data_IF_159572342738
#
_entry.id   IF_159572342738
#
_cell.length_a   1.000
_cell.length_b   1.000
_cell.length_c   1.000
_cell.angle_alpha   90.00
_cell.angle_beta   90.00
_cell.angle_gamma   90.00
#
_symmetry.space_group_name_H-M   'P 1'
#
loop_
_entity.id
_entity.type
_entity.pdbx_description
1 polymer ?
#
# COMPACT_ATOMS: atom_id res chain seq x y z
N UNK A 1 -30.81 -53.57 -54.55
CA UNK A 1 -32.05 -53.29 -54.54
C UNK A 1 -32.35 -51.81 -53.52
N UNK A 2 -32.51 -50.85 -54.60
CA UNK A 2 -33.46 -50.48 -55.57
C UNK A 2 -33.70 -48.67 -55.01
N UNK A 3 -32.96 -47.92 -55.31
CA UNK A 3 -33.53 -47.19 -56.44
C UNK A 3 -34.31 -46.12 -55.99
N UNK A 4 -34.04 -44.70 -55.70
CA UNK A 4 -34.48 -43.85 -57.36
C UNK A 4 -35.15 -42.94 -56.47
N UNK A 5 -35.81 -41.87 -56.93
CA UNK A 5 -35.59 -40.59 -57.89
C UNK A 5 -35.82 -39.18 -56.74
N UNK A 6 -34.90 -38.90 -57.59
CA UNK A 6 -35.31 -37.23 -58.01
C UNK A 6 -36.59 -36.78 -58.01
N UNK A 7 -37.10 -35.54 -57.96
CA UNK A 7 -36.54 -34.46 -59.07
C UNK A 7 -37.50 -33.17 -59.10
N UNK A 8 -36.66 -32.02 -58.42
CA UNK A 8 -37.25 -30.66 -59.48
C UNK A 8 -38.92 -29.99 -59.19
N UNK A 9 -38.88 -28.71 -59.23
CA UNK A 9 -38.75 -27.93 -59.95
C UNK A 9 -39.51 -26.41 -58.80
N UNK A 10 -39.03 -25.51 -59.19
CA UNK A 10 -38.82 -24.38 -60.12
C UNK A 10 -39.78 -23.28 -59.78
N UNK A 11 -39.41 -22.20 -59.65
CA UNK A 11 -40.32 -20.91 -60.38
C UNK A 11 -41.61 -20.57 -59.49
N UNK A 12 -41.92 -19.04 -58.89
CA UNK A 12 -41.51 -17.32 -59.54
C UNK A 12 -42.31 -16.93 -58.87
N UNK A 13 -41.73 -15.51 -58.47
CA UNK A 13 -42.31 -14.58 -59.11
C UNK A 13 -43.74 -13.79 -57.90
N UNK A 14 -43.48 -12.86 -57.26
CA UNK A 14 -43.57 -11.93 -57.70
C UNK A 14 -44.44 -11.05 -56.62
N UNK A 15 -43.54 -9.35 -56.34
CA UNK A 15 -44.15 -8.08 -55.79
C UNK A 15 -45.74 -8.30 -55.42
N UNK A 16 -45.71 -7.39 -54.47
CA UNK A 16 -46.59 -6.09 -53.70
C UNK A 16 -45.53 -5.45 -52.70
N UNK A 17 -45.43 -4.08 -53.09
CA UNK A 17 -45.16 -3.02 -52.68
C UNK A 17 -46.60 -2.71 -51.74
N UNK A 18 -46.73 -2.24 -50.40
CA UNK A 18 -47.44 -0.91 -50.42
C UNK A 18 -46.99 -0.43 -49.09
N UNK A 19 -46.41 0.93 -48.73
CA UNK A 19 -46.38 2.03 -47.97
C UNK A 19 -47.36 1.77 -46.44
N UNK A 20 -46.68 1.97 -45.72
CA UNK A 20 -47.76 3.03 -44.38
C UNK A 20 -45.72 4.12 -44.42
N UNK A 21 -45.52 4.72 -44.29
CA UNK A 21 -45.34 6.04 -44.43
C UNK A 21 -45.72 6.50 -42.88
N UNK A 22 -44.81 7.27 -41.95
CA UNK A 22 -44.95 7.90 -40.88
C UNK A 22 -44.89 7.19 -39.56
N UNK A 23 -43.62 7.77 -38.59
CA UNK A 23 -43.72 8.51 -37.96
C UNK A 23 -42.00 8.75 -37.13
N UNK A 24 -41.09 9.23 -38.18
CA UNK A 24 -39.50 9.92 -37.36
C UNK A 24 -39.98 10.93 -36.11
N UNK A 25 -39.86 9.98 -34.78
CA UNK A 25 -39.64 10.74 -34.00
C UNK A 25 -37.55 10.35 -33.92
N UNK A 26 -37.37 12.19 -34.00
CA UNK A 26 -35.87 12.40 -33.97
C UNK A 26 -35.78 12.25 -32.21
N UNK A 27 -35.08 10.45 -32.20
CA UNK A 27 -34.02 10.99 -30.87
C UNK A 27 -32.94 11.52 -31.10
N UNK A 28 -32.73 12.70 -30.35
CA UNK A 28 -31.65 13.73 -29.86
C UNK A 28 -30.68 12.40 -29.49
N UNK A 29 -29.47 11.90 -30.32
CA UNK A 29 -28.31 11.46 -30.31
C UNK A 29 -27.54 12.02 -28.79
N UNK A 30 -27.91 11.86 -27.55
CA UNK A 30 -26.78 12.21 -26.66
C UNK A 30 -25.82 11.29 -27.39
N UNK A 31 -24.55 12.44 -27.54
CA UNK A 31 -23.16 12.15 -27.92
C UNK A 31 -22.71 11.93 -26.91
N UNK A 32 -22.78 10.46 -26.12
CA UNK A 32 -22.02 9.93 -25.82
C UNK A 32 -20.95 8.88 -26.47
N UNK A 33 -19.71 9.38 -26.37
CA UNK A 33 -18.51 8.66 -26.80
C UNK A 33 -18.72 6.90 -25.84
N UNK A 34 -18.32 6.36 -26.96
CA UNK A 34 -18.48 4.63 -26.65
C UNK A 34 -17.66 4.08 -25.68
N UNK A 35 -17.36 3.11 -25.10
CA UNK A 35 -16.60 2.75 -24.09
C UNK A 35 -15.17 2.33 -24.97
N UNK A 36 -15.99 1.63 -25.98
CA UNK A 36 -14.81 1.42 -27.21
C UNK A 36 -14.02 2.15 -27.55
N UNK A 37 -14.68 3.67 -28.00
CA UNK A 37 -14.04 4.72 -28.42
C UNK A 37 -12.92 5.42 -27.37
N UNK A 38 -13.82 5.54 -26.29
CA UNK A 38 -12.70 5.89 -25.14
C UNK A 38 -11.52 5.21 -24.72
N UNK A 39 -11.51 3.68 -25.10
CA UNK A 39 -10.73 2.96 -25.11
C UNK A 39 -9.24 3.28 -25.64
N UNK A 40 -10.04 3.39 -27.02
CA UNK A 40 -8.93 3.59 -28.36
C UNK A 40 -8.74 4.61 -28.37
N UNK A 41 -8.91 5.88 -27.18
CA UNK A 41 -8.22 7.28 -28.28
C UNK A 41 -7.00 7.44 -26.80
N UNK A 42 -6.76 6.15 -26.14
CA UNK A 42 -5.44 6.30 -25.44
C UNK A 42 -3.89 5.86 -25.96
N UNK A 43 -4.28 5.42 -27.29
CA UNK A 43 -2.64 5.06 -27.62
C UNK A 43 -2.07 5.80 -28.54
N UNK A 44 -1.98 7.23 -28.79
CA UNK A 44 -0.66 8.31 -29.19
C UNK A 44 -0.43 9.09 -28.70
N UNK A 45 -0.79 9.65 -28.00
CA UNK A 45 -0.44 10.88 -27.23
C UNK A 45 -0.29 11.09 -25.79
N UNK A 46 0.70 10.24 -25.58
CA UNK A 46 1.34 10.17 -23.82
C UNK A 46 2.07 11.15 -23.67
N UNK A 47 2.79 11.38 -22.24
CA UNK A 47 3.84 11.60 -22.00
C UNK A 47 4.97 10.58 -21.47
N UNK A 48 4.31 9.08 -21.45
CA UNK A 48 5.08 8.12 -21.55
C UNK A 48 5.47 6.99 -22.68
N UNK A 49 6.73 6.82 -22.40
CA UNK A 49 7.52 5.74 -23.39
C UNK A 49 7.53 4.88 -22.77
N UNK A 50 7.90 4.16 -21.46
CA UNK A 50 7.24 3.06 -20.91
C UNK A 50 7.21 3.44 -19.34
N UNK A 51 5.36 3.18 -19.10
CA UNK A 51 5.33 3.70 -17.92
C UNK A 51 5.20 2.87 -16.71
N UNK A 52 5.93 1.46 -17.26
CA UNK A 52 6.36 0.56 -15.98
C UNK A 52 7.24 0.32 -15.49
N UNK A 53 8.25 1.34 -15.88
CA UNK A 53 9.56 2.06 -15.25
C UNK A 53 9.00 2.85 -14.13
N UNK A 54 8.37 3.48 -14.43
CA UNK A 54 7.80 4.43 -12.90
C UNK A 54 6.84 4.09 -12.40
N UNK A 55 6.65 2.56 -12.24
CA UNK A 55 5.70 2.01 -11.04
C UNK A 55 6.70 1.31 -10.05
N UNK A 56 6.55 1.57 -8.62
CA UNK A 56 7.08 1.37 -7.62
C UNK A 56 7.22 -0.01 -6.92
N UNK A 57 6.41 -1.09 -7.84
CA UNK A 57 6.56 -2.34 -7.62
C UNK A 57 6.82 -3.49 -8.36
N UNK A 58 7.50 -2.54 -10.15
CA UNK A 58 8.34 -3.29 -10.70
C UNK A 58 9.84 -3.24 -10.10
N UNK A 59 10.29 -4.82 -10.20
CA UNK A 59 11.64 -5.40 -10.13
C UNK A 59 12.53 -4.62 -11.40
N UNK A 60 13.60 -3.69 -11.08
CA UNK A 60 14.59 -2.65 -12.24
C UNK A 60 15.33 -3.35 -12.53
N UNK A 61 16.20 -2.75 -13.36
CA UNK A 61 17.57 -3.49 -13.43
C UNK A 61 18.52 -3.36 -12.73
N UNK A 62 19.72 -3.98 -12.53
CA UNK A 62 20.95 -3.37 -11.41
C UNK A 62 21.14 -2.15 -11.64
N UNK A 63 21.38 -1.77 -12.84
CA UNK A 63 22.58 -0.73 -13.39
C UNK A 63 21.74 0.71 -12.90
N UNK A 64 20.24 0.34 -11.87
CA UNK A 64 18.98 1.50 -11.84
C UNK A 64 19.19 1.90 -9.91
N UNK A 65 20.24 0.64 -9.76
CA UNK A 65 20.14 0.80 -7.70
C UNK A 65 21.19 2.24 -7.71
N UNK A 66 21.18 2.74 -7.22
CA UNK A 66 21.96 3.95 -7.24
C UNK A 66 21.77 4.29 -5.42
N UNK A 67 23.24 4.81 -5.21
CA UNK A 67 23.41 5.35 -3.52
C UNK A 67 23.34 4.17 -2.21
N UNK A 68 23.35 3.36 -2.85
CA UNK A 68 23.23 1.75 -1.82
C UNK A 68 24.63 1.23 -2.08
N UNK A 69 25.82 1.18 -2.80
CA UNK A 69 27.44 0.65 -2.90
C UNK A 69 27.54 0.14 -2.10
N UNK A 70 27.55 0.80 -0.64
CA UNK A 70 27.70 -0.05 0.79
C UNK A 70 26.78 -1.08 1.08
N UNK A 71 25.61 -1.15 1.10
CA UNK A 71 24.67 -2.05 1.46
C UNK A 71 24.99 -3.46 0.56
N UNK A 72 24.80 -2.88 -0.60
CA UNK A 72 25.20 -3.39 -1.99
C UNK A 72 26.46 -4.49 -1.78
N UNK A 73 27.50 -3.82 -1.60
CA UNK A 73 28.59 -4.94 -1.40
C UNK A 73 28.64 -5.60 -0.27
N UNK A 74 28.18 -5.33 0.65
CA UNK A 74 27.90 -6.51 2.18
C UNK A 74 27.36 -7.02 1.87
N UNK A 75 26.22 -7.46 0.91
CA UNK A 75 25.00 -8.54 0.42
C UNK A 75 25.76 -9.04 -0.80
N UNK A 76 26.74 -8.76 -1.16
CA UNK A 76 27.11 -9.33 -2.29
C UNK A 76 28.36 -10.27 -1.36
N UNK A 77 29.12 -9.64 -0.68
CA UNK A 77 30.05 -10.42 0.50
C UNK A 77 29.99 -11.14 0.80
N UNK A 78 27.88 -10.96 1.57
CA UNK A 78 27.33 -12.16 2.67
C UNK A 78 27.23 -13.36 1.46
N UNK A 79 26.77 -13.22 0.35
CA UNK A 79 26.18 -14.10 -0.43
C UNK A 79 27.50 -15.04 -1.25
N UNK A 80 28.06 -14.26 -1.80
CA UNK A 80 29.41 -14.79 -2.99
C UNK A 80 30.10 -16.14 -1.86
N UNK A 81 30.37 -16.50 -1.01
CA UNK A 81 30.76 -17.82 -0.76
C UNK A 81 30.16 -18.83 -0.83
N UNK A 82 29.03 -19.04 -1.44
CA UNK A 82 27.94 -20.13 -1.70
C UNK A 82 28.47 -20.35 -3.27
N UNK A 83 28.93 -19.28 -4.15
CA UNK A 83 29.42 -20.27 -5.29
C UNK A 83 30.63 -21.26 -5.28
N UNK A 84 31.11 -21.15 -4.54
CA UNK A 84 32.55 -21.94 -3.74
C UNK A 84 32.34 -22.64 -3.02
N UNK A 85 30.80 -23.64 -2.96
CA UNK A 85 30.09 -23.87 -1.61
C UNK A 85 30.54 -23.89 0.11
N UNK A 86 30.91 -22.94 0.06
CA UNK A 86 31.09 -21.70 1.46
C UNK A 86 30.19 -21.62 1.88
N UNK A 87 29.77 -21.21 3.37
CA UNK A 87 29.10 -21.31 4.19
C UNK A 87 28.06 -19.70 4.45
N UNK A 88 27.24 -18.81 4.27
CA UNK A 88 26.71 -17.71 4.41
C UNK A 88 26.19 -17.07 5.67
N UNK A 89 26.32 -16.49 6.16
CA UNK A 89 25.89 -15.95 7.17
C UNK A 89 24.12 -15.21 7.14
N UNK A 90 23.38 -15.38 8.14
CA UNK A 90 22.11 -15.03 8.30
C UNK A 90 22.55 -13.21 8.21
N UNK A 91 21.63 -12.78 7.48
CA UNK A 91 21.52 -10.96 7.54
C UNK A 91 20.66 -10.55 7.78
N UNK A 92 20.19 -9.17 8.14
CA UNK A 92 19.33 -8.43 9.07
C UNK A 92 19.20 -7.46 8.31
N UNK A 93 18.72 -6.94 7.47
CA UNK A 93 18.30 -5.52 6.81
C UNK A 93 17.26 -4.92 7.52
N UNK A 94 17.77 -3.80 8.03
CA UNK A 94 16.79 -2.61 9.07
C UNK A 94 16.75 -1.41 7.89
N UNK A 95 15.95 -0.51 8.28
CA UNK A 95 15.89 1.05 8.27
C UNK A 95 14.55 0.85 7.36
N UNK A 96 14.18 2.65 7.36
CA UNK A 96 12.85 3.07 7.11
C UNK A 96 12.01 2.20 5.65
N UNK A 97 10.70 2.14 5.53
CA UNK A 97 9.93 2.18 4.49
C UNK A 97 10.73 2.61 3.14
N UNK A 98 10.79 2.10 1.67
CA UNK A 98 11.38 2.82 0.75
C UNK A 98 12.83 3.04 0.59
N UNK A 99 13.45 2.49 1.26
CA UNK A 99 15.03 2.70 0.97
C UNK A 99 15.69 1.83 0.35
N UNK A 100 15.60 0.63 -0.23
CA UNK A 100 15.47 -0.16 -0.91
C UNK A 100 15.86 -1.75 -0.58
N UNK A 101 15.95 -2.28 0.96
CA UNK A 101 16.27 -2.97 1.25
C UNK A 101 16.20 -4.47 0.53
N UNK A 102 14.98 -4.48 0.49
CA UNK A 102 14.08 -5.97 -0.67
C UNK A 102 14.03 -5.95 -2.00
N UNK A 103 14.57 -4.13 -2.50
CA UNK A 103 15.21 -4.29 -4.17
C UNK A 103 17.07 -5.44 -4.04
N UNK A 104 17.92 -4.83 -3.11
CA UNK A 104 18.93 -5.11 -3.23
C UNK A 104 19.33 -6.34 -2.90
N UNK A 105 18.32 -7.30 -2.15
CA UNK A 105 18.49 -8.83 -1.89
C UNK A 105 18.44 -9.16 -2.88
N UNK A 106 16.64 -8.96 -3.73
CA UNK A 106 16.01 -9.40 -4.60
C UNK A 106 17.37 -9.18 -5.57
N UNK A 107 17.78 -8.51 -5.97
CA UNK A 107 18.94 -7.69 -7.51
C UNK A 107 20.16 -8.90 -7.12
N UNK A 108 20.38 -8.96 -6.25
CA UNK A 108 22.00 -9.88 -5.38
C UNK A 108 21.76 -11.27 -5.99
N UNK A 109 20.26 -11.80 -5.13
CA UNK A 109 20.00 -13.08 -5.04
C UNK A 109 19.93 -13.56 -6.59
N UNK A 110 19.14 -12.80 -7.23
CA UNK A 110 18.89 -13.16 -8.83
C UNK A 110 20.67 -13.42 -9.51
N UNK A 111 21.30 -12.78 -9.55
CA UNK A 111 22.73 -12.92 -9.99
C UNK A 111 23.37 -14.16 -9.74
N UNK A 112 23.16 -14.34 -7.82
CA UNK A 112 23.60 -15.37 -7.53
C UNK A 112 22.89 -16.83 -8.42
N UNK A 113 22.14 -16.89 -8.35
CA UNK A 113 20.84 -18.07 -8.93
C UNK A 113 21.79 -18.31 -10.46
N UNK A 114 21.67 -17.15 -11.26
CA UNK A 114 22.33 -16.76 -12.62
C UNK A 114 24.31 -17.74 -12.54
N UNK A 115 24.51 -16.85 -11.24
CA UNK A 115 25.97 -17.63 -11.49
C UNK A 115 26.19 -18.75 -10.88
N UNK A 116 25.06 -19.77 -9.63
CA UNK A 116 25.14 -20.85 -9.72
C UNK A 116 24.77 -22.03 -11.05
N UNK A 117 23.65 -21.87 -11.91
CA UNK A 117 22.94 -22.07 -12.49
C UNK A 117 24.48 -22.24 -13.85
N UNK A 118 25.33 -21.66 -13.84
CA UNK A 118 26.40 -21.51 -14.86
C UNK A 118 27.40 -22.67 -14.48
N UNK A 119 26.72 -22.50 -13.35
CA UNK A 119 28.29 -23.98 -12.59
C UNK A 119 27.36 -25.12 -12.28
N UNK A 120 26.11 -25.42 -12.94
CA UNK A 120 25.43 -26.54 -12.69
C UNK A 120 24.64 -27.48 -11.03
N UNK A 121 24.93 -25.65 -10.66
CA UNK A 121 24.23 -25.68 -8.93
C UNK A 121 22.93 -24.77 -9.42
N UNK A 122 22.20 -25.43 -8.16
CA UNK A 122 20.73 -24.79 -8.14
C UNK A 122 20.65 -24.20 -6.75
N UNK A 123 20.30 -22.88 -6.55
CA UNK A 123 20.13 -21.81 -5.27
C UNK A 123 18.76 -21.72 -5.00
N UNK A 124 18.29 -22.19 -4.01
CA UNK A 124 17.19 -21.63 -3.74
C UNK A 124 16.75 -20.68 -2.64
N UNK A 125 15.88 -19.56 -3.68
CA UNK A 125 15.41 -17.99 -2.92
C UNK A 125 14.27 -17.85 -2.80
N UNK A 126 14.15 -18.34 -1.02
CA UNK A 126 12.27 -18.50 -0.64
C UNK A 126 12.27 -17.72 0.13
N UNK A 127 11.35 -16.43 -0.68
CA UNK A 127 11.36 -15.45 -0.50
C UNK A 127 9.61 -15.68 0.02
N UNK A 128 9.21 -14.66 1.43
CA UNK A 128 7.72 -14.34 2.16
C UNK A 128 7.88 -13.26 2.31
N UNK A 129 6.48 -12.35 2.01
CA UNK A 129 6.46 -11.22 2.71
C UNK A 129 5.19 -12.04 3.74
N UNK A 130 5.69 -11.18 5.11
CA UNK A 130 5.01 -11.25 6.50
C UNK A 130 4.04 -10.73 6.77
N UNK A 131 3.35 -9.45 5.96
CA UNK A 131 2.42 -8.79 5.99
C UNK A 131 1.17 -9.98 6.31
N UNK A 132 1.13 -10.66 5.14
CA UNK A 132 -0.09 -11.52 4.48
C UNK A 132 -0.14 -12.84 6.04
N UNK A 133 0.99 -13.91 5.85
CA UNK A 133 0.98 -14.65 7.12
C UNK A 133 0.89 -13.76 8.96
N UNK A 134 0.33 -14.29 9.50
CA UNK A 134 -0.28 -14.11 10.68
C UNK A 134 0.30 -14.91 11.81
N UNK A 135 0.85 -16.20 11.32
CA UNK A 135 1.40 -17.24 12.32
C UNK A 135 2.49 -17.94 11.67
N UNK A 136 3.47 -17.96 12.34
CA UNK A 136 4.61 -19.07 12.09
C UNK A 136 4.32 -19.93 10.93
N UNK A 137 3.49 -21.45 11.27
CA UNK A 137 2.66 -21.86 10.56
C UNK A 137 2.58 -21.75 9.25
N UNK A 138 1.40 -20.85 9.17
CA UNK A 138 1.71 -20.06 7.88
C UNK A 138 2.64 -19.46 7.32
N UNK A 139 3.89 -18.90 7.64
CA UNK A 139 5.16 -18.49 7.03
C UNK A 139 5.91 -19.90 6.71
N UNK A 140 5.63 -21.10 7.30
CA UNK A 140 6.19 -22.08 6.78
C UNK A 140 5.41 -22.65 5.39
N UNK A 141 4.22 -22.82 5.55
CA UNK A 141 3.58 -23.04 4.52
C UNK A 141 4.23 -21.79 3.04
N UNK A 142 4.14 -20.74 3.50
CA UNK A 142 4.62 -19.83 2.27
C UNK A 142 5.58 -19.90 1.65
N UNK A 143 7.11 -20.37 2.35
CA UNK A 143 8.21 -21.08 1.95
C UNK A 143 8.13 -22.45 1.08
N UNK A 144 7.14 -22.95 1.51
CA UNK A 144 7.32 -24.77 1.11
C UNK A 144 5.93 -24.14 -0.43
N UNK A 145 5.46 -23.22 -0.84
CA UNK A 145 4.63 -22.75 -1.57
C UNK A 145 5.44 -21.66 -2.69
N UNK A 146 6.66 -21.32 -1.78
CA UNK A 146 7.85 -20.18 -2.68
C UNK A 146 8.33 -21.45 -3.41
N UNK A 147 9.14 -22.76 -2.86
CA UNK A 147 9.96 -23.18 -3.45
C UNK A 147 8.98 -24.36 -4.30
N UNK A 148 8.07 -25.17 -3.69
CA UNK A 148 7.16 -25.83 -5.07
C UNK A 148 6.84 -24.76 -6.26
N UNK A 149 6.52 -23.27 -6.07
CA UNK A 149 6.13 -22.30 -7.23
C UNK A 149 7.56 -21.86 -7.87
N UNK A 150 8.88 -22.10 -7.55
CA UNK A 150 10.32 -22.33 -8.01
C UNK A 150 10.35 -23.12 -8.63
N UNK A 151 10.29 -24.39 -8.33
CA UNK A 151 10.54 -25.86 -9.26
C UNK A 151 9.74 -26.22 -10.21
N UNK A 152 8.37 -25.81 -9.83
CA UNK A 152 7.44 -25.76 -10.94
C UNK A 152 6.54 -27.40 -10.27
N UNK A 153 6.55 -28.05 -8.72
CA UNK A 153 6.24 -29.22 -8.36
C UNK A 153 4.87 -28.90 -8.02
N UNK A 154 4.35 -29.78 -7.03
CA UNK A 154 3.08 -29.84 -6.10
C UNK A 154 4.03 -29.65 -4.54
N UNK A 155 3.40 -28.44 -3.78
CA UNK A 155 3.74 -28.43 -2.40
C UNK A 155 3.56 -29.77 -1.56
N UNK A 156 2.75 -30.75 -1.87
CA UNK A 156 2.82 -31.97 -1.09
C UNK A 156 1.76 -31.92 0.15
N UNK A 157 1.71 -30.87 0.76
CA UNK A 157 1.11 -30.22 2.24
C UNK A 157 0.08 -29.83 1.93
N UNK A 158 -1.16 -29.35 2.76
CA UNK A 158 -2.55 -29.01 2.42
C UNK A 158 -1.93 -27.44 3.37
N UNK A 159 -2.13 -26.47 3.33
CA UNK A 159 -2.10 -25.00 4.06
C UNK A 159 -2.45 -25.17 5.46
N UNK A 160 -3.79 -25.91 5.59
CA UNK A 160 -3.84 -25.87 7.19
C UNK A 160 -4.45 -27.74 7.46
N UNK A 161 -4.69 -27.99 8.43
CA UNK A 161 -4.69 -29.51 8.97
C UNK A 161 -3.83 -30.43 9.17
N UNK A 162 -2.38 -29.59 9.01
CA UNK A 162 -1.56 -30.49 9.28
C UNK A 162 -0.74 -29.27 10.55
N UNK A 163 0.30 -30.25 11.38
CA UNK A 163 1.40 -29.66 12.16
C UNK A 163 2.40 -28.56 11.80
N UNK A 164 2.97 -27.68 12.16
CA UNK A 164 4.10 -26.59 11.75
C UNK A 164 5.30 -27.87 11.29
N UNK A 165 5.48 -28.41 12.00
CA UNK A 165 6.94 -29.96 12.27
C UNK A 165 6.65 -30.85 10.87
N UNK A 166 5.24 -30.95 10.71
CA UNK A 166 4.93 -31.96 8.93
C UNK A 166 5.48 -31.17 8.02
N UNK A 167 5.11 -29.93 8.15
CA UNK A 167 5.48 -28.50 7.00
C UNK A 167 6.71 -28.51 7.14
N UNK A 168 7.69 -28.38 7.97
CA UNK A 168 8.93 -28.19 7.98
C UNK A 168 9.53 -29.26 7.38
N UNK A 169 9.32 -30.18 8.05
CA UNK A 169 9.77 -31.82 6.90
C UNK A 169 10.00 -31.79 5.84
N UNK A 170 8.65 -31.24 5.33
CA UNK A 170 8.40 -31.15 3.68
C UNK A 170 8.72 -29.81 3.42
N UNK A 171 9.27 -28.83 4.03
CA UNK A 171 10.46 -28.22 3.58
C UNK A 171 11.56 -28.52 3.43
N UNK A 172 12.20 -28.93 3.87
CA UNK A 172 13.82 -29.63 3.98
C UNK A 172 13.80 -30.88 3.07
N UNK A 173 12.82 -31.46 2.77
CA UNK A 173 12.49 -32.60 2.12
C UNK A 173 13.06 -32.30 0.50
N UNK A 174 12.02 -30.83 0.36
CA UNK A 174 12.19 -30.24 -0.95
C UNK A 174 13.36 -30.00 -1.03
N UNK A 175 13.87 -29.03 0.10
CA UNK A 175 15.51 -28.63 -0.16
C UNK A 175 16.85 -29.37 -0.37
N UNK A 176 16.49 -30.43 0.17
CA UNK A 176 17.58 -31.99 0.25
C UNK A 176 17.26 -32.79 -1.15
N UNK A 177 16.09 -32.40 -1.61
CA UNK A 177 15.95 -33.17 -3.14
C UNK A 177 16.19 -32.37 -4.30
N UNK A 178 16.46 -30.85 -4.04
CA UNK A 178 16.44 -30.05 -5.47
C UNK A 178 17.40 -28.90 -5.11
N UNK A 179 17.49 -28.43 -4.16
CA UNK A 179 18.31 -27.33 -4.33
C UNK A 179 20.61 -27.87 -3.31
N UNK A 180 21.08 -27.24 -3.20
CA UNK A 180 22.30 -27.29 -3.47
C UNK A 180 22.81 -26.31 -2.26
N UNK A 181 21.76 -25.01 -2.30
CA UNK A 181 21.89 -23.88 -1.13
C UNK A 181 20.34 -23.57 -0.97
N UNK A 182 20.46 -22.98 -0.22
CA UNK A 182 19.16 -22.43 -0.12
C UNK A 182 19.05 -20.80 0.96
N UNK A 183 18.65 -19.54 0.47
CA UNK A 183 18.42 -18.46 1.54
C UNK A 183 16.70 -17.85 1.67
N UNK A 184 16.24 -17.70 3.19
CA UNK A 184 15.36 -17.62 3.19
C UNK A 184 14.92 -15.77 2.95
N UNK A 185 14.00 -15.40 2.58
CA UNK A 185 14.06 -14.21 2.57
C UNK A 185 12.50 -14.04 3.60
N UNK A 186 13.00 -13.26 4.56
CA UNK A 186 11.17 -12.47 5.64
C UNK A 186 10.97 -11.30 5.31
N UNK A 187 10.29 -10.78 4.25
CA UNK A 187 10.42 -9.51 4.36
C UNK A 187 9.28 -8.60 5.15
N UNK A 188 9.30 -7.86 5.58
CA UNK A 188 8.50 -6.92 6.77
C UNK A 188 8.25 -7.84 8.10
N UNK A 189 9.58 -8.88 8.66
CA UNK A 189 9.33 -9.65 9.34
C UNK A 189 8.60 -9.63 10.69
N UNK A 190 8.51 -7.91 11.21
CA UNK A 190 8.02 -7.26 12.49
C UNK A 190 6.51 -7.84 12.20
N UNK A 191 5.77 -7.47 10.63
CA UNK A 191 4.12 -7.78 10.69
C UNK A 191 3.76 -8.95 11.06
N UNK A 192 4.40 -10.27 11.39
CA UNK A 192 4.66 -11.78 11.48
C UNK A 192 3.73 -11.62 13.23
N UNK A 193 2.47 -11.16 13.30
CA UNK A 193 2.25 -11.44 14.78
C UNK A 193 1.89 -12.60 15.33
N UNK A 194 1.62 -13.06 16.60
CA UNK A 194 1.24 -14.27 17.40
C UNK A 194 -0.39 -13.95 17.62
N UNK A 195 -1.05 -15.30 18.10
CA UNK A 195 -2.46 -15.06 18.71
C UNK A 195 -2.23 -15.24 20.42
N UNK A 196 -0.96 -15.42 21.11
CA UNK A 196 -0.74 -15.09 22.30
C UNK A 196 0.41 -14.10 22.92
N UNK A 197 0.47 -13.04 22.43
CA UNK A 197 1.86 -11.81 23.19
C UNK A 197 3.11 -12.49 23.05
N UNK A 198 3.62 -13.59 22.43
CA UNK A 198 4.91 -13.90 21.44
C UNK A 198 4.41 -13.71 20.15
N UNK A 199 5.17 -12.67 19.78
CA UNK A 199 5.20 -12.59 18.14
C UNK A 199 5.57 -14.14 17.53
N UNK A 200 5.08 -14.17 16.43
CA UNK A 200 5.35 -15.59 15.60
C UNK A 200 6.40 -15.57 14.52
N UNK A 201 7.06 -14.54 14.82
CA UNK A 201 7.91 -14.28 13.89
C UNK A 201 9.58 -14.85 15.09
N UNK A 202 9.33 -15.19 16.22
CA UNK A 202 10.47 -15.84 17.02
C UNK A 202 10.49 -17.28 16.68
N UNK A 203 9.49 -17.93 16.95
CA UNK A 203 9.23 -18.96 16.26
C UNK A 203 9.66 -19.53 15.12
N UNK A 204 9.52 -18.71 13.94
CA UNK A 204 9.47 -18.88 12.30
C UNK A 204 11.22 -18.63 12.33
N UNK A 205 11.55 -18.07 12.92
CA UNK A 205 13.48 -17.35 13.04
C UNK A 205 14.31 -18.98 13.61
N UNK A 206 14.19 -19.05 14.87
CA UNK A 206 14.16 -20.14 15.55
C UNK A 206 14.56 -21.54 14.90
N UNK A 207 13.37 -22.01 14.28
CA UNK A 207 12.96 -22.73 13.52
C UNK A 207 13.93 -23.22 12.00
N UNK A 208 14.17 -21.72 11.38
CA UNK A 208 14.79 -21.99 10.44
C UNK A 208 16.61 -21.68 10.43
N UNK A 209 16.43 -20.74 11.56
CA UNK A 209 17.62 -20.46 11.55
C UNK A 209 18.60 -22.04 12.65
N UNK A 210 17.84 -23.24 12.83
CA UNK A 210 18.35 -24.30 13.31
C UNK A 210 18.75 -25.53 12.09
N UNK A 211 17.94 -25.38 10.43
CA UNK A 211 18.07 -26.49 9.84
C UNK A 211 18.93 -26.76 9.66
N UNK A 212 20.19 -26.24 9.82
CA UNK A 212 21.40 -26.33 9.23
C UNK A 212 22.44 -26.97 10.65
N UNK A 213 21.83 -26.66 11.75
CA UNK A 213 22.35 -27.55 13.05
C UNK A 213 21.62 -28.74 13.56
N UNK A 214 20.48 -29.13 12.65
CA UNK A 214 19.71 -30.55 13.05
C UNK A 214 20.07 -31.52 12.00
N UNK A 215 20.97 -30.82 10.69
CA UNK A 215 21.30 -32.04 9.81
C UNK A 215 20.50 -32.05 8.85
N UNK A 216 19.54 -31.58 8.53
CA UNK A 216 17.90 -31.33 8.02
C UNK A 216 18.69 -30.78 6.55
N UNK A 217 19.39 -30.27 6.39
CA UNK A 217 20.11 -29.66 4.75
C UNK A 217 21.36 -29.39 4.88
N UNK A 218 22.74 -30.43 4.31
CA UNK A 218 24.11 -30.32 4.01
C UNK A 218 24.34 -29.08 3.35
N UNK A 219 23.45 -28.66 2.62
CA UNK A 219 24.37 -27.29 1.82
C UNK A 219 23.71 -25.66 2.80
N UNK A 220 24.97 -24.49 2.19
CA UNK A 220 24.38 -23.80 2.75
C UNK A 220 23.09 -23.18 2.75
N UNK A 221 22.91 -22.80 4.35
CA UNK A 221 21.18 -22.00 4.57
C UNK A 221 21.82 -20.09 4.95
N UNK A 222 21.23 -19.59 4.48
CA UNK A 222 21.17 -18.46 5.22
C UNK A 222 19.67 -17.82 5.63
N UNK A 223 19.21 -17.32 6.82
CA UNK A 223 18.05 -16.40 6.85
C UNK A 223 18.46 -14.75 6.88
N UNK A 224 17.03 -13.99 5.86
CA UNK A 224 17.86 -12.77 5.97
C UNK A 224 16.49 -12.30 5.94
N UNK A 225 16.28 -11.66 7.05
CA UNK A 225 14.90 -10.81 7.53
C UNK A 225 15.08 -9.41 7.51
N UNK A 226 13.73 -8.37 6.93
CA UNK A 226 13.53 -7.34 6.42
C UNK A 226 12.66 -6.85 7.37
N UNK A 227 13.20 -5.71 8.05
CA UNK A 227 12.21 -5.01 8.64
C UNK A 227 12.29 -3.58 8.72
N UNK A 228 11.61 -2.72 8.85
CA UNK A 228 11.55 -1.15 9.16
C UNK A 228 11.68 -0.58 10.62
N UNK A 229 11.56 -1.80 11.72
CA UNK A 229 11.70 -1.70 13.12
C UNK A 229 13.38 -1.51 13.51
N UNK A 230 14.24 -0.52 13.63
CA UNK A 230 15.36 -0.52 14.61
C UNK A 230 15.97 -1.30 15.71
N UNK A 231 14.93 -1.96 16.41
CA UNK A 231 15.29 -2.39 17.68
C UNK A 231 14.47 -3.80 17.40
N UNK A 232 14.44 -4.22 16.33
CA UNK A 232 14.37 -5.76 16.05
C UNK A 232 14.83 -6.74 16.68
N UNK A 233 16.18 -6.99 16.71
CA UNK A 233 16.96 -7.84 17.67
C UNK A 233 16.93 -7.82 18.78
N UNK A 234 16.62 -6.47 19.66
CA UNK A 234 16.28 -6.52 21.15
C UNK A 234 14.55 -7.57 21.70
N UNK A 235 13.88 -6.76 20.46
CA UNK A 235 12.75 -7.65 20.53
C UNK A 235 12.29 -9.15 20.42
N UNK A 236 13.25 -9.92 20.03
CA UNK A 236 13.34 -11.47 19.73
C UNK A 236 13.49 -12.28 21.36
N UNK A 237 12.97 -13.22 21.30
CA UNK A 237 12.76 -13.81 22.55
C UNK A 237 14.68 -14.28 22.77
N UNK A 238 15.09 -14.88 24.27
CA UNK A 238 16.25 -15.73 24.00
C UNK A 238 16.21 -16.78 23.00
N UNK A 239 15.32 -17.80 22.50
CA UNK A 239 15.89 -18.69 21.57
C UNK A 239 16.04 -18.66 20.50
N UNK A 240 15.74 -17.57 20.00
CA UNK A 240 15.58 -17.29 18.52
C UNK A 240 16.76 -16.25 18.56
N UNK A 241 16.87 -15.32 19.73
CA UNK A 241 17.99 -14.50 19.49
C UNK A 241 19.71 -15.29 19.64
N UNK A 242 19.55 -16.40 20.22
CA UNK A 242 20.47 -17.37 20.12
C UNK A 242 20.59 -18.39 19.37
N UNK A 243 20.04 -18.45 18.19
CA UNK A 243 19.79 -19.05 16.91
C UNK A 243 20.09 -18.15 15.91
N UNK A 244 19.99 -17.16 15.88
CA UNK A 244 20.08 -16.29 15.11
C UNK A 244 20.85 -14.61 15.43
N UNK A 245 22.13 -14.82 14.35
CA UNK A 245 23.16 -14.15 15.02
C UNK A 245 23.49 -13.68 13.38
N UNK A 246 22.77 -12.54 12.50
CA UNK A 246 22.71 -11.83 11.48
C UNK A 246 24.05 -11.14 11.34
N UNK A 247 24.54 -10.75 9.88
CA UNK A 247 25.12 -9.38 9.95
C UNK A 247 24.07 -8.70 9.37
N UNK A 248 24.18 -7.33 10.18
CA UNK A 248 22.91 -6.39 10.03
C UNK A 248 23.38 -5.13 9.62
N UNK A 249 22.79 -4.91 8.72
CA UNK A 249 22.87 -3.85 7.56
C UNK A 249 21.81 -2.63 7.03
N UNK A 250 22.24 -1.97 7.54
CA UNK A 250 21.36 -0.62 7.97
C UNK A 250 21.55 0.04 6.87
N UNK A 251 19.84 0.39 6.39
CA UNK A 251 19.42 1.16 5.42
C UNK A 251 18.87 3.17 6.11
N UNK A 252 19.86 3.86 5.57
CA UNK A 252 19.61 5.26 5.73
C UNK A 252 18.48 5.46 5.29
N UNK A 253 17.91 6.90 5.24
CA UNK A 253 16.58 7.50 4.36
C UNK A 253 17.34 7.57 2.92
N UNK A 254 16.79 8.11 2.06
CA UNK A 254 17.34 9.22 0.81
C UNK A 254 17.50 10.43 0.74
N UNK A 255 18.30 11.09 0.74
CA UNK A 255 18.58 12.99 0.79
C UNK A 255 18.05 12.38 -0.61
N UNK A 256 17.93 14.18 -1.38
CA UNK A 256 17.13 14.78 -2.23
C UNK A 256 17.88 14.92 -3.17
N UNK A 257 19.74 14.93 -3.17
CA UNK A 257 20.74 14.49 -4.13
C UNK A 257 20.58 13.06 -4.60
N UNK A 258 20.30 11.71 -3.72
CA UNK A 258 20.24 10.49 -3.33
C UNK A 258 18.79 10.13 -4.57
N UNK A 259 17.80 10.79 -4.35
CA UNK A 259 16.35 10.81 -4.99
C UNK A 259 16.48 11.11 -6.23
N UNK A 260 17.27 12.42 -6.75
CA UNK A 260 17.06 13.05 -7.91
C UNK A 260 18.16 11.86 -8.99
N UNK A 261 19.01 11.60 -8.41
CA UNK A 261 19.90 10.83 -9.27
C UNK A 261 19.35 9.09 -9.39
N UNK A 262 18.11 8.70 -8.60
CA UNK A 262 17.15 7.25 -8.86
C UNK A 262 16.03 8.11 -9.86
N UNK A 263 15.59 9.13 -9.69
CA UNK A 263 14.77 9.72 -10.49
C UNK A 263 15.24 9.90 -12.06
N UNK A 264 16.37 10.70 -12.03
CA UNK A 264 17.01 10.56 -13.24
C UNK A 264 17.39 9.21 -14.24
N UNK A 265 17.50 8.01 -13.72
CA UNK A 265 17.61 6.74 -14.01
C UNK A 265 15.99 6.53 -14.22
N UNK A 266 15.52 6.95 -14.02
CA UNK A 266 13.63 6.80 -14.79
C UNK A 266 13.58 7.48 -15.69
N UNK A 267 14.12 8.31 -16.30
CA UNK A 267 13.79 9.67 -17.32
C UNK A 267 13.27 8.98 -18.72
N UNK A 268 14.02 7.95 -18.78
CA UNK A 268 13.11 6.86 -20.05
C UNK A 268 12.29 6.26 -20.52
N UNK A 269 11.38 6.53 -18.93
CA UNK A 269 9.67 5.68 -18.85
C UNK A 269 9.09 7.06 -19.50
N UNK A 270 9.72 8.13 -19.84
CA UNK A 270 9.01 9.32 -20.68
C UNK A 270 9.76 9.27 -22.09
N UNK A 271 8.59 10.05 -22.39
CA UNK A 271 9.38 10.63 -23.97
C UNK A 271 10.34 11.56 -23.94
N UNK A 272 11.27 11.48 -25.11
CA UNK A 272 12.02 12.76 -25.25
C UNK A 272 11.28 14.13 -24.90
N UNK A 273 12.19 14.95 -23.85
CA UNK A 273 11.77 16.37 -23.43
C UNK A 273 9.79 16.31 -23.04
N UNK A 274 9.49 15.40 -22.87
CA UNK A 274 8.29 15.22 -21.55
C UNK A 274 8.67 15.60 -20.59
N UNK A 275 9.61 15.83 -19.86
CA UNK A 275 9.79 16.19 -18.42
C UNK A 275 10.29 17.49 -18.77
N UNK A 276 9.98 18.77 -18.15
CA UNK A 276 10.39 19.97 -17.71
C UNK A 276 11.61 19.87 -16.89
N UNK A 277 12.67 20.36 -16.95
CA UNK A 277 14.02 20.60 -15.92
C UNK A 277 13.77 20.51 -14.84
N UNK A 278 12.53 21.20 -14.15
CA UNK A 278 11.92 21.58 -12.94
C UNK A 278 11.87 20.45 -12.13
N UNK A 279 10.95 19.33 -12.95
CA UNK A 279 10.23 18.54 -12.50
C UNK A 279 11.10 17.34 -11.65
N UNK A 280 11.91 17.30 -11.76
CA UNK A 280 12.75 16.06 -10.78
C UNK A 280 13.38 16.23 -10.30
N UNK A 281 14.22 17.70 -9.90
CA UNK A 281 14.19 18.56 -8.52
C UNK A 281 13.28 18.56 -7.58
N UNK A 282 12.01 19.17 -8.18
CA UNK A 282 10.89 19.38 -7.51
C UNK A 282 10.23 17.87 -6.34
N UNK A 283 10.25 16.83 -7.97
CA UNK A 283 9.60 15.45 -6.65
C UNK A 283 11.10 15.24 -5.90
N UNK A 284 12.17 15.14 -6.21
CA UNK A 284 13.35 14.63 -5.44
C UNK A 284 13.02 15.51 -3.85
N UNK A 285 12.74 16.91 -3.65
CA UNK A 285 12.67 17.53 -3.11
C UNK A 285 11.76 16.61 -1.94
N UNK A 286 10.09 16.87 -2.40
CA UNK A 286 8.93 16.51 -1.87
C UNK A 286 9.31 14.57 -0.95
N UNK A 287 10.13 14.05 -2.00
CA UNK A 287 10.22 12.76 -1.52
C UNK A 287 11.45 12.98 -0.19
N UNK A 288 12.20 13.60 -0.05
CA UNK A 288 13.23 13.55 0.90
C UNK A 288 12.48 14.35 2.30
N UNK A 289 11.29 15.58 1.48
CA UNK A 289 10.38 15.87 2.96
C UNK A 289 9.55 14.80 3.00
N UNK A 290 9.41 13.68 2.72
CA UNK A 290 8.67 12.47 3.61
C UNK A 290 9.19 11.39 3.69
N UNK A 291 10.19 11.70 4.47
CA UNK A 291 11.48 10.65 5.13
C UNK A 291 11.97 9.77 3.74
N UNK A 292 12.35 10.49 2.83
CA UNK A 292 13.94 10.01 1.74
C UNK A 292 12.81 8.30 1.26
N UNK A 293 11.42 8.73 1.38
CA UNK A 293 11.22 7.10 0.59
C UNK A 293 11.08 7.29 -1.04
N UNK A 294 11.87 6.42 -1.89
CA UNK A 294 12.24 6.55 -3.37
C UNK A 294 10.54 5.77 -3.78
N UNK A 295 10.17 4.81 -3.08
CA UNK A 295 9.24 4.27 -3.81
C UNK A 295 7.70 5.75 -3.56
N UNK A 296 7.67 6.67 -2.76
CA UNK A 296 6.80 7.93 -3.10
C UNK A 296 7.30 8.48 -4.07
N UNK A 297 8.38 8.78 -3.85
CA UNK A 297 9.12 9.84 -4.98
C UNK A 297 9.10 9.35 -6.69
N UNK A 298 9.30 7.56 -6.88
CA UNK A 298 8.60 7.18 -7.75
C UNK A 298 7.57 7.04 -8.52
N UNK A 299 6.19 7.09 -7.17
CA UNK A 299 4.64 7.18 -7.75
C UNK A 299 4.65 8.55 -7.94
N UNK A 300 4.82 9.72 -7.11
CA UNK A 300 4.86 11.07 -7.72
C UNK A 300 5.28 11.59 -8.81
N UNK A 301 6.14 10.76 -9.42
CA UNK A 301 6.08 11.08 -10.81
C UNK A 301 5.74 10.49 -11.76
N UNK A 302 5.18 9.38 -11.42
CA UNK A 302 3.88 8.51 -12.06
C UNK A 302 2.81 9.18 -12.16
N UNK A 303 2.63 10.08 -11.19
CA UNK A 303 1.00 10.60 -11.21
C UNK A 303 1.31 11.68 -11.83
N UNK A 304 2.35 12.65 -11.58
CA UNK A 304 2.41 13.79 -12.30
C UNK A 304 2.22 13.66 -13.89
N UNK A 305 3.16 12.57 -14.40
CA UNK A 305 2.90 12.11 -15.78
C UNK A 305 1.50 11.73 -16.23
N UNK A 306 0.48 11.37 -15.42
CA UNK A 306 -0.53 10.81 -15.80
C UNK A 306 -1.51 12.13 -15.76
N UNK A 307 -1.26 12.67 -14.63
CA UNK A 307 -2.05 14.34 -14.57
C UNK A 307 -1.73 14.85 -16.07
N UNK A 308 -0.44 14.93 -16.46
CA UNK A 308 -0.26 15.47 -17.57
C UNK A 308 -1.45 15.04 -19.19
N UNK A 309 -0.97 14.06 -19.09
CA UNK A 309 -1.63 13.10 -20.17
C UNK A 309 -3.60 13.60 -19.86
N UNK A 310 -3.84 13.23 -18.89
CA UNK A 310 -5.38 13.59 -18.78
C UNK A 310 -5.85 14.97 -19.02
N UNK A 311 -4.61 16.17 -18.81
CA UNK A 311 -5.29 17.13 -19.33
C UNK A 311 -4.90 17.41 -20.97
N UNK A 312 -4.27 16.20 -21.72
CA UNK A 312 -3.84 16.71 -23.21
C UNK A 312 -2.58 17.03 -23.42
N UNK A 313 -1.52 17.32 -22.45
CA UNK A 313 -0.01 17.56 -22.77
C UNK A 313 0.72 16.44 -23.08
N UNK A 314 1.64 16.81 -23.89
CA UNK A 314 2.63 16.18 -24.34
C UNK A 314 4.15 16.32 -23.20
N UNK A 315 3.59 17.32 -22.29
CA UNK A 315 4.94 17.56 -21.12
C UNK A 315 4.40 18.06 -19.70
N UNK A 316 5.01 17.13 -19.10
CA UNK A 316 4.89 17.13 -17.72
C UNK A 316 5.42 18.47 -17.01
N UNK A 317 5.32 19.12 -16.03
CA UNK A 317 5.65 20.46 -15.54
C UNK A 317 5.65 20.26 -14.27
N UNK A 318 6.17 21.56 -13.24
CA UNK A 318 6.17 21.45 -12.25
C UNK A 318 4.69 21.73 -11.43
N UNK A 319 3.86 22.37 -12.17
CA UNK A 319 2.25 21.98 -11.95
C UNK A 319 1.63 21.05 -11.11
N UNK A 320 2.23 19.97 -12.65
CA UNK A 320 1.44 18.93 -12.66
C UNK A 320 2.23 18.35 -11.62
N UNK A 321 3.52 18.42 -10.74
CA UNK A 321 3.94 17.51 -9.47
C UNK A 321 2.90 18.05 -8.73
N UNK A 322 3.10 19.36 -8.62
CA UNK A 322 2.18 20.38 -7.06
C UNK A 322 1.05 19.74 -6.90
N UNK A 323 0.09 19.21 -7.99
CA UNK A 323 -1.08 18.73 -8.08
C UNK A 323 -1.60 17.31 -7.82
N UNK A 324 -0.25 16.61 -8.27
CA UNK A 324 0.23 15.06 -7.59
C UNK A 324 -0.09 15.36 -6.50
N UNK A 325 1.12 16.10 -5.56
CA UNK A 325 1.26 16.10 -4.33
C UNK A 325 0.32 16.35 -3.66
N UNK A 326 -0.48 17.39 -3.94
CA UNK A 326 -1.40 17.76 -3.13
C UNK A 326 -2.49 16.65 -3.24
N UNK A 327 -3.05 16.37 -4.59
CA UNK A 327 -3.98 15.01 -4.98
C UNK A 327 -3.42 13.19 -3.52
N UNK A 328 -2.29 13.33 -3.87
CA UNK A 328 -1.87 12.31 -2.76
C UNK A 328 -1.95 12.49 -1.44
N UNK A 329 -1.42 13.43 -0.90
CA UNK A 329 -1.95 14.35 0.44
C UNK A 329 -3.47 14.06 0.89
N UNK A 330 -4.37 14.73 0.05
CA UNK A 330 -5.30 14.97 0.43
C UNK A 330 -5.95 13.36 0.45
N UNK A 331 -5.27 12.31 -0.84
CA UNK A 331 -5.85 11.14 -0.49
C UNK A 331 -5.51 9.79 0.76
N UNK A 332 -4.25 10.15 0.70
CA UNK A 332 -3.70 9.75 2.25
C UNK A 332 -4.60 10.08 3.38
N UNK A 333 -5.00 11.06 3.55
CA UNK A 333 -6.17 11.54 4.74
C UNK A 333 -7.21 10.71 4.59
N UNK A 334 -8.09 10.63 3.46
CA UNK A 334 -9.16 10.07 3.23
C UNK A 334 -9.17 8.80 3.26
N UNK A 335 -7.97 8.06 2.88
CA UNK A 335 -7.86 6.88 3.29
C UNK A 335 -7.55 6.19 5.01
N UNK A 336 -7.12 7.16 5.11
CA UNK A 336 -6.88 7.04 6.77
C UNK A 336 -7.96 7.13 7.49
N UNK A 337 -9.02 8.06 7.16
CA UNK A 337 -10.43 7.84 7.70
C UNK A 337 -11.21 6.38 7.25
N UNK A 338 -11.11 6.02 6.02
CA UNK A 338 -11.85 4.95 6.34
C UNK A 338 -11.08 3.39 6.77
N UNK A 339 -9.70 3.89 7.07
CA UNK A 339 -8.91 2.60 8.35
C UNK A 339 -9.44 2.66 9.76
N UNK A 340 -10.33 3.87 10.25
CA UNK A 340 -9.88 3.91 11.14
C UNK A 340 -11.03 3.10 12.25
N UNK A 341 -11.65 2.96 13.58
CA UNK A 341 -11.96 2.51 13.86
C UNK A 341 -13.44 3.12 13.91
N UNK A 342 -14.79 2.65 13.88
CA UNK A 342 -16.17 3.69 13.81
C UNK A 342 -16.53 4.29 14.78
N UNK A 343 -15.71 4.04 16.17
CA UNK A 343 -15.84 5.10 17.38
C UNK A 343 -15.14 6.91 17.01
N UNK A 344 -13.82 6.08 16.45
CA UNK A 344 -12.79 7.59 15.71
C UNK A 344 -13.43 8.17 14.71
N UNK A 345 -13.97 7.15 13.73
CA UNK A 345 -14.82 8.00 12.57
C UNK A 345 -16.12 8.69 12.94
N UNK A 346 -16.73 8.33 14.19
CA UNK A 346 -17.89 8.92 14.51
C UNK A 346 -17.37 10.25 15.53
N UNK A 347 -16.37 10.23 15.95
CA UNK A 347 -15.80 11.50 16.80
C UNK A 347 -15.20 12.59 15.63
N UNK A 348 -14.55 11.94 14.54
CA UNK A 348 -14.66 13.25 13.57
C UNK A 348 -15.47 13.30 12.41
N UNK A 349 -16.84 12.68 12.87
CA UNK A 349 -17.52 13.44 11.71
C UNK A 349 -18.85 13.96 12.74
N UNK A 350 -18.53 13.83 14.28
CA UNK A 350 -19.06 14.95 14.58
C UNK A 350 -18.19 16.47 14.70
N UNK A 351 -16.66 16.52 14.48
CA UNK A 351 -16.46 17.58 14.51
C UNK A 351 -16.87 18.24 13.33
N UNK A 352 -16.28 17.24 12.02
CA UNK A 352 -16.57 18.22 10.58
C UNK A 352 -18.18 18.04 10.56
N UNK A 353 -19.25 17.40 11.09
CA UNK A 353 -20.95 17.95 10.82
C UNK A 353 -20.72 19.06 11.97
N UNK A 354 -19.97 19.47 12.73
CA UNK A 354 -19.87 20.67 13.54
C UNK A 354 -19.45 22.45 12.68
N UNK A 355 -18.36 21.81 11.62
CA UNK A 355 -17.81 22.70 11.26
C UNK A 355 -18.68 22.91 10.06
N UNK A 356 -18.83 22.41 9.88
CA UNK A 356 -19.71 22.53 7.94
C UNK A 356 -20.95 23.29 8.46
N UNK A 357 -21.78 23.51 9.77
CA UNK A 357 -22.75 23.84 10.13
C UNK A 357 -22.58 25.41 10.84
N UNK A 358 -21.35 25.34 11.07
CA UNK A 358 -20.76 26.53 11.59
C UNK A 358 -19.81 27.70 10.66
N UNK A 359 -19.88 26.99 9.14
CA UNK A 359 -18.99 27.75 8.15
C UNK A 359 -18.78 29.08 8.13
N UNK A 360 -20.12 29.91 8.72
CA UNK A 360 -19.75 31.55 8.47
C UNK A 360 -19.14 31.88 10.14
N UNK A 361 -19.05 31.04 11.04
CA UNK A 361 -19.55 31.64 12.47
C UNK A 361 -17.38 31.41 13.36
N UNK A 362 -17.07 30.45 13.00
CA UNK A 362 -16.17 29.30 13.64
C UNK A 362 -14.84 29.26 12.64
N UNK A 363 -13.59 29.76 13.19
CA UNK A 363 -11.91 29.67 12.76
C UNK A 363 -11.65 28.54 13.50
N UNK A 364 -12.28 27.77 14.30
CA UNK A 364 -11.99 26.62 14.90
C UNK A 364 -13.34 25.95 15.79
N UNK A 365 -13.66 24.48 16.00
CA UNK A 365 -14.27 24.05 16.48
C UNK A 365 -14.32 23.72 17.96
N UNK A 366 -14.99 23.91 18.84
CA UNK A 366 -14.99 24.07 20.23
C UNK A 366 -15.27 22.19 20.70
N UNK A 367 -14.51 21.78 21.46
CA UNK A 367 -14.59 20.83 22.18
C UNK A 367 -16.26 20.64 22.94
N UNK A 368 -17.00 21.12 23.07
CA UNK A 368 -18.08 21.03 23.92
C UNK A 368 -18.93 21.02 22.95
N UNK A 369 -19.16 21.76 22.01
CA UNK A 369 -20.35 21.77 20.92
C UNK A 369 -20.23 20.24 20.25
N UNK A 370 -19.00 19.98 19.82
CA UNK A 370 -18.56 18.94 19.33
C UNK A 370 -18.76 17.38 19.67
N UNK A 371 -18.98 17.16 20.96
CA UNK A 371 -18.97 16.26 21.54
C UNK A 371 -20.56 16.01 21.82
N UNK A 372 -21.40 17.26 22.13
CA UNK A 372 -22.89 17.21 21.97
C UNK A 372 -23.50 16.80 21.04
N UNK A 373 -22.38 16.92 19.82
CA UNK A 373 -22.97 16.87 18.25
C UNK A 373 -22.68 14.84 18.08
N UNK A 374 -21.55 14.80 18.82
CA UNK A 374 -20.87 13.37 19.03
C UNK A 374 -22.31 12.47 19.63
N UNK A 375 -22.76 12.75 20.66
CA UNK A 375 -23.72 12.76 21.46
C UNK A 375 -24.56 11.99 20.42
N UNK A 376 -25.44 12.98 19.55
CA UNK A 376 -26.51 13.42 18.91
C UNK A 376 -26.32 12.07 17.90
N UNK A 377 -25.36 11.88 17.14
CA UNK A 377 -25.15 11.27 16.05
C UNK A 377 -25.25 9.68 16.17
N UNK A 378 -24.43 9.64 17.52
CA UNK A 378 -24.28 8.08 18.20
C UNK A 378 -25.65 7.46 18.86
N UNK A 379 -26.84 8.24 19.09
CA UNK A 379 -27.60 8.19 19.25
C UNK A 379 -28.77 7.69 18.41
N UNK A 380 -28.53 8.41 17.26
CA UNK A 380 -29.36 8.27 15.86
C UNK A 380 -28.86 6.72 15.03
N UNK A 381 -27.02 6.64 14.78
CA UNK A 381 -27.33 5.40 14.82
C UNK A 381 -26.99 4.23 15.70
N UNK A 382 -27.38 4.27 16.69
CA UNK A 382 -27.73 3.28 18.44
C UNK A 382 -26.02 2.83 18.79
N UNK A 383 -25.45 3.39 18.61
CA UNK A 383 -24.35 3.31 19.19
C UNK A 383 -23.64 3.40 20.45
N UNK A 384 -23.02 3.44 21.16
CA UNK A 384 -22.89 3.28 22.68
C UNK A 384 -21.87 4.69 22.67
N UNK A 385 -22.17 5.87 23.21
CA UNK A 385 -21.97 7.03 23.53
C UNK A 385 -20.77 7.00 24.51
N UNK A 386 -19.28 7.12 23.99
CA UNK A 386 -17.84 7.30 24.70
C UNK A 386 -18.13 8.65 25.79
N UNK A 387 -17.39 9.13 27.01
CA UNK A 387 -16.90 10.05 27.61
C UNK A 387 -16.34 11.36 26.62
N UNK A 388 -16.57 12.51 27.21
CA UNK A 388 -16.02 13.46 26.67
C UNK A 388 -14.94 13.53 26.65
N UNK A 389 -14.00 12.90 27.56
CA UNK A 389 -12.23 12.58 27.64
C UNK A 389 -11.64 12.10 26.32
N UNK A 390 -12.60 10.79 26.01
CA UNK A 390 -12.54 9.44 25.07
C UNK A 390 -12.61 10.19 23.90
N UNK A 391 -13.73 10.96 23.71
CA UNK A 391 -14.17 11.41 22.63
C UNK A 391 -12.73 12.56 21.97
N UNK A 392 -12.58 13.44 23.11
CA UNK A 392 -11.02 14.60 22.78
C UNK A 392 -9.93 13.47 22.22
N UNK A 393 -9.57 12.81 23.01
CA UNK A 393 -8.82 11.79 22.79
C UNK A 393 -8.65 11.35 21.20
N UNK A 394 -10.06 10.61 21.05
CA UNK A 394 -9.82 10.24 19.65
C UNK A 394 -9.92 11.28 18.31
N UNK A 395 -10.20 12.45 18.82
CA UNK A 395 -10.07 13.65 17.92
C UNK A 395 -8.74 13.80 17.86
N UNK A 396 -7.98 14.38 18.86
CA UNK A 396 -6.50 14.76 19.19
C UNK A 396 -5.66 13.86 18.53
N UNK A 397 -5.80 12.82 18.26
CA UNK A 397 -5.26 11.38 18.21
C UNK A 397 -4.47 11.40 16.55
N UNK A 398 -5.78 12.11 15.74
CA UNK A 398 -5.97 12.65 14.35
C UNK A 398 -5.05 13.62 14.25
N UNK A 399 -4.94 14.80 14.91
CA UNK A 399 -3.60 15.79 14.53
C UNK A 399 -1.71 14.75 13.83
N UNK A 400 -1.92 13.57 14.54
CA UNK A 400 -0.76 12.88 14.08
C UNK A 400 -0.32 12.35 12.75
N UNK A 401 -1.56 12.31 12.60
CA UNK A 401 -2.01 12.27 10.99
C UNK A 401 -2.09 12.99 10.01
N UNK A 402 -1.93 14.58 10.72
CA UNK A 402 -2.39 15.68 9.61
C UNK A 402 -3.94 16.17 9.10
N UNK A 403 -4.87 15.37 10.22
CA UNK A 403 -6.58 15.71 9.97
C UNK A 403 -7.05 16.87 10.40
N UNK A 404 -6.52 17.04 11.49
CA UNK A 404 -6.77 18.34 12.20
C UNK A 404 -5.04 18.94 12.82
N UNK A 405 -5.80 20.04 13.13
CA UNK A 405 -4.70 20.43 14.18
C UNK A 405 -5.88 20.96 16.18
N UNK A 406 -4.83 21.35 16.86
CA UNK A 406 -5.97 21.35 18.08
C UNK A 406 -5.26 21.99 19.01
N UNK A 407 -5.85 23.56 19.30
CA UNK A 407 -5.20 24.38 20.78
C UNK A 407 -6.44 24.34 22.16
N UNK A 408 -5.58 24.79 23.02
CA UNK A 408 -6.13 25.03 24.37
C UNK A 408 -6.73 26.10 24.47
N UNK A 409 -7.92 26.96 24.63
CA UNK A 409 -8.18 28.04 24.51
C UNK A 409 -8.32 28.78 26.70
N UNK A 410 -7.88 29.50 26.80
CA UNK A 410 -8.78 29.80 28.04
C UNK A 410 -9.81 30.97 28.21
N UNK A 411 -10.85 30.74 28.44
CA UNK A 411 -12.00 31.92 28.73
C UNK A 411 -12.20 32.93 29.75
N UNK A 412 -11.04 33.18 30.31
CA UNK A 412 -11.13 34.11 31.27
C UNK A 412 -11.07 33.14 32.98
N UNK A 413 -11.07 33.99 34.04
CA UNK A 413 -10.73 34.06 35.16
C UNK A 413 -12.43 32.91 35.93
N UNK A 414 -12.14 31.61 35.98
CA UNK A 414 -13.27 30.70 36.19
C UNK A 414 -14.50 30.09 35.37
N UNK A 415 -13.89 30.18 33.84
CA UNK A 415 -14.69 29.73 33.15
C UNK A 415 -13.62 28.03 32.27
N UNK A 416 -12.86 28.12 33.02
CA UNK A 416 -12.27 26.71 32.17
C UNK A 416 -11.02 26.79 31.34
N UNK A 417 -10.34 25.85 30.92
CA UNK A 417 -9.79 25.60 29.60
C UNK A 417 -10.95 24.69 28.57
N UNK A 418 -11.06 25.60 27.50
CA UNK A 418 -11.68 24.53 26.38
C UNK A 418 -10.46 23.87 25.42
N UNK A 419 -10.40 22.90 24.62
CA UNK A 419 -10.41 22.65 23.03
C UNK A 419 -10.84 23.34 22.29
N UNK A 420 -10.34 23.51 21.19
CA UNK A 420 -10.75 23.86 20.00
C UNK A 420 -9.67 22.82 18.56
N UNK A 421 -10.58 22.13 17.65
CA UNK A 421 -10.09 21.79 16.45
C UNK A 421 -10.10 22.79 15.29
N UNK A 422 -9.35 22.80 14.66
CA UNK A 422 -9.44 22.83 13.55
C UNK A 422 -9.18 22.04 12.28
N UNK A 423 -10.19 21.84 11.22
CA UNK A 423 -9.86 20.46 10.06
C UNK A 423 -8.73 21.20 9.07
N UNK A 424 -8.05 20.03 8.65
CA UNK A 424 -7.01 19.79 8.00
C UNK A 424 -7.55 20.02 6.49
N UNK A 425 -8.54 19.64 6.00
CA UNK A 425 -9.28 19.36 4.73
C UNK A 425 -11.02 20.04 4.99
N UNK A 426 -11.49 20.06 4.10
CA UNK A 426 -12.89 20.49 3.85
C UNK A 426 -13.56 19.64 4.90
N UNK A 427 -15.06 20.38 5.10
CA UNK A 427 -16.04 19.33 6.14
C UNK A 427 -16.60 18.55 5.62
N UNK A 428 -17.28 19.03 4.34
CA UNK A 428 -17.90 18.18 3.44
C UNK A 428 -17.23 16.93 3.33
N UNK A 429 -16.16 17.02 2.52
CA UNK A 429 -15.29 16.23 2.06
C UNK A 429 -14.93 15.12 3.15
N UNK A 430 -14.64 15.08 4.14
CA UNK A 430 -14.50 14.56 5.72
C UNK A 430 -15.86 13.31 5.83
N UNK A 431 -16.94 14.13 5.74
CA UNK A 431 -18.72 13.79 5.81
C UNK A 431 -18.93 12.54 4.73
N UNK A 432 -18.73 12.80 3.80
CA UNK A 432 -18.83 12.29 2.66
C UNK A 432 -17.97 11.02 2.37
N UNK A 433 -16.85 10.96 2.77
CA UNK A 433 -15.74 9.51 3.51
C UNK A 433 -16.18 8.69 4.46
N UNK A 434 -16.73 9.73 5.34
CA UNK A 434 -17.40 8.90 6.46
C UNK A 434 -18.68 7.92 5.77
N UNK A 435 -19.72 8.54 5.25
CA UNK A 435 -20.73 7.98 4.66
C UNK A 435 -20.80 7.05 4.10
N UNK A 436 -19.39 7.16 3.35
CA UNK A 436 -19.41 5.70 2.36
C UNK A 436 -19.39 4.58 3.11
N UNK A 437 -18.66 4.61 4.33
CA UNK A 437 -19.02 3.44 5.68
C UNK A 437 -20.83 3.05 5.84
N UNK A 438 -21.10 2.14 5.45
CA UNK A 438 -23.00 1.69 5.58
C UNK A 438 -23.36 2.00 6.80
N UNK A 439 -22.45 1.98 7.86
CA UNK A 439 -22.65 2.43 9.59
C UNK A 439 -23.26 3.79 9.38
N UNK A 440 -23.06 4.51 8.59
CA UNK A 440 -23.05 6.03 9.15
C UNK A 440 -24.12 6.37 7.55
N UNK A 441 -24.58 5.79 6.51
CA UNK A 441 -25.15 6.14 5.27
C UNK A 441 -26.17 7.10 5.19
N UNK A 442 -26.94 6.20 6.83
CA UNK A 442 -28.58 6.92 7.02
C UNK A 442 -28.09 8.44 7.45
N UNK A 443 -27.24 8.92 7.99
CA UNK A 443 -26.74 10.42 8.79
C UNK A 443 -27.62 11.36 7.46
N UNK A 444 -27.23 10.95 6.16
CA UNK A 444 -27.65 12.04 5.03
C UNK A 444 -29.24 12.63 5.48
N UNK A 445 -30.20 11.65 5.78
CA UNK A 445 -31.63 12.35 5.93
C UNK A 445 -31.58 12.84 7.66
N UNK A 446 -30.67 12.78 8.20
CA UNK A 446 -30.56 13.19 9.19
C UNK A 446 -29.90 14.45 9.35
N UNK A 447 -29.26 15.27 8.46
CA UNK A 447 -28.75 16.35 8.33
C UNK A 447 -29.57 17.53 8.75
N UNK A 448 -30.93 17.74 8.37
CA UNK A 448 -31.22 18.99 8.85
C UNK A 448 -31.63 19.01 10.47
N UNK A 449 -31.79 17.84 11.25
CA UNK A 449 -31.92 17.82 12.94
C UNK A 449 -30.32 17.90 13.29
N UNK A 450 -29.48 17.39 12.59
CA UNK A 450 -28.02 17.86 13.01
C UNK A 450 -27.64 19.41 13.10
N UNK A 451 -28.58 19.86 12.08
CA UNK A 451 -28.19 21.37 11.68
C UNK A 451 -28.76 22.43 12.37
N UNK A 452 -30.03 21.67 13.14
CA UNK A 452 -30.77 23.05 13.66
C UNK A 452 -29.98 22.41 15.32
N UNK A 453 -29.73 21.29 16.31
CA UNK A 453 -29.23 20.77 17.26
C UNK A 453 -27.42 21.29 16.95
N UNK A 454 -26.80 21.53 16.02
CA UNK A 454 -25.14 22.40 16.22
C UNK A 454 -25.73 23.67 16.07
N UNK A 455 -26.37 24.27 15.58
CA UNK A 455 -26.76 26.06 15.76
C UNK A 455 -26.81 25.93 16.95
N UNK A 456 -28.12 25.49 17.57
CA UNK A 456 -28.62 25.77 18.81
C UNK A 456 -27.26 25.58 19.88
N UNK A 457 -26.35 24.90 20.12
CA UNK A 457 -25.63 24.54 21.16
C UNK A 457 -24.34 25.52 20.14
N UNK A 458 -24.29 26.14 19.35
CA UNK A 458 -23.30 27.19 18.93
C UNK A 458 -23.75 28.29 19.65
N UNK A 459 -24.92 28.68 19.64
CA UNK A 459 -25.89 30.11 20.18
C UNK A 459 -25.47 30.04 22.03
N UNK A 460 -25.68 28.77 22.42
CA UNK A 460 -25.65 28.99 23.68
C UNK A 460 -24.12 28.75 23.92
N UNK A 461 -23.28 28.18 22.97
CA UNK A 461 -21.69 28.54 23.77
C UNK A 461 -21.43 29.49 23.71
N UNK A 462 -21.77 30.22 22.94
CA UNK A 462 -21.40 31.58 22.66
C UNK A 462 -22.12 32.80 23.59
N UNK A 463 -23.40 32.46 23.89
CA UNK A 463 -23.85 33.08 25.05
C UNK A 463 -23.50 33.02 26.60
N UNK A 464 -22.93 31.95 26.55
CA UNK A 464 -22.25 31.60 28.19
C UNK A 464 -20.78 31.82 27.40
N UNK A 465 -19.97 32.70 26.63
CA UNK A 465 -19.04 33.14 26.56
C UNK A 465 -18.86 34.71 27.03
#
# INVERSE_FOLDING_TARGET
>A
MGQDGSSEHSKTESEQQSSLESSRVSEEEDGGISIRERLQTDSSSGVFANKDLVRSDTIIDEGRIVGRDDQLDRVIENLKPVLQNGGIPDMLLTGPSGTGKSLIIQAVCKQIVELCESQDKTFGVLSVNCEGPKTADRGVYRLIKAAAEDLGINPGVPQSGVSTDQKLERLYEIMREHYDGVIFILDEIDMLEGPYQEAAYNSLIYQLSRARKLGDFDGPISLTAITNYADFMTDLNSRAQSSYNPDDIFFTDYDATQLRTILEHRQDAFKLEALTEDVIPLVAAFGSQTHGDARKAIDLLRWAGELAERRGSDTVTEADVRNAQKKYTENRKLRHIEGISTQKKLSIYAVAATAHHAKETLDAVPSGPAYKTYQLIANTIGMDQYSRETFVNHVTEQSTYGMLDFERRGRGRGRGVHMYFTLSEDPETILETIRGDTRFADLETESQTIRTVVRRQLQEFHSNA
#
